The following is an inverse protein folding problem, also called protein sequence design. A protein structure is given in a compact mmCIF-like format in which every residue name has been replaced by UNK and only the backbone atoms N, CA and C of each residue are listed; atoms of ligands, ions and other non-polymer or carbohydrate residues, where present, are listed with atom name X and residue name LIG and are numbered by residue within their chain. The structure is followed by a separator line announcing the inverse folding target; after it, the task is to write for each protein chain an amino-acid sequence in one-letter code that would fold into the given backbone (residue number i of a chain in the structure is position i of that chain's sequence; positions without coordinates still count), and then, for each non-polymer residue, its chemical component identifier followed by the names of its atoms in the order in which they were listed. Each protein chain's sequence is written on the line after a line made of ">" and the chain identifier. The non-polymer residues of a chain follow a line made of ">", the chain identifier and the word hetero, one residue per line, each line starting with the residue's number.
data_IF_379076464488
#
_entry.id   IF_379076464488
#
_cell.length_a   1.000
_cell.length_b   1.000
_cell.length_c   1.000
_cell.angle_alpha   90.00
_cell.angle_beta   90.00
_cell.angle_gamma   90.00
#
_symmetry.space_group_name_H-M   'P 1'
#
loop_
_entity.id
_entity.type
_entity.pdbx_description
1 polymer ?
#
# COMPACT_ATOMS: atom_id res chain seq x y z
N UNK A 1 6.75 16.40 4.28
CA UNK A 1 5.93 14.64 3.18
C UNK A 1 4.32 14.86 3.44
N UNK A 2 3.62 14.99 1.97
CA UNK A 2 2.22 15.07 2.38
C UNK A 2 1.39 14.13 1.58
N UNK A 3 0.00 13.98 1.92
CA UNK A 3 -0.72 12.60 1.26
C UNK A 3 -1.81 13.58 0.66
N UNK A 4 -2.36 12.87 -0.39
CA UNK A 4 -3.20 13.57 -1.46
C UNK A 4 -4.00 12.36 -1.37
N UNK A 5 -4.85 12.91 -2.22
CA UNK A 5 -6.29 12.02 -3.17
C UNK A 5 -6.10 12.34 -4.62
N UNK A 6 -5.70 11.42 -5.77
CA UNK A 6 -5.99 11.52 -6.46
C UNK A 6 -7.14 10.57 -7.10
N UNK A 7 -7.66 10.48 -8.37
CA UNK A 7 -8.68 9.62 -9.11
C UNK A 7 -8.03 9.18 -10.24
N UNK A 8 -8.11 7.37 -10.27
CA UNK A 8 -7.44 6.78 -11.62
C UNK A 8 -9.55 6.67 -12.33
N UNK A 9 -9.49 6.65 -13.97
CA UNK A 9 -10.78 6.15 -14.73
C UNK A 9 -10.64 4.61 -14.33
N UNK A 10 -9.63 3.94 -14.46
CA UNK A 10 -9.30 2.28 -13.94
C UNK A 10 -8.82 2.24 -12.63
N UNK A 11 -9.35 1.16 -12.09
CA UNK A 11 -8.51 0.30 -10.68
C UNK A 11 -7.44 0.17 -11.07
N UNK A 12 -6.54 1.20 -10.19
CA UNK A 12 -5.45 1.03 -9.74
C UNK A 12 -4.73 -0.49 -8.77
N UNK A 13 -3.74 -1.04 -9.29
CA UNK A 13 -3.22 -1.79 -8.24
C UNK A 13 -1.88 -1.37 -8.55
N UNK A 14 -1.52 -1.66 -6.95
CA UNK A 14 0.11 -1.07 -6.39
C UNK A 14 1.01 -2.56 -6.18
N UNK A 15 1.91 -2.41 -5.82
CA UNK A 15 2.81 -3.51 -5.37
C UNK A 15 2.57 -3.57 -3.47
N UNK A 16 1.48 -3.55 -3.01
CA UNK A 16 0.77 -3.59 -1.84
C UNK A 16 -0.03 -4.53 -1.91
N UNK A 17 -1.00 -4.00 -2.81
CA UNK A 17 -2.48 -4.69 -3.14
C UNK A 17 -2.28 -6.66 -3.08
N UNK A 18 -1.44 -7.10 -3.23
CA UNK A 18 -1.45 -8.68 -3.49
C UNK A 18 -1.21 -9.18 -2.20
N UNK A 19 -0.94 -8.61 -0.87
CA UNK A 19 -0.20 -8.70 -0.06
C UNK A 19 -1.78 -8.44 1.61
N UNK A 20 -2.49 -7.48 0.56
CA UNK A 20 -3.87 -7.14 1.72
C UNK A 20 -5.10 -7.42 1.08
N UNK A 21 -4.95 -7.49 -0.40
CA UNK A 21 -6.64 -7.53 -1.60
C UNK A 21 -6.04 -9.31 -1.45
N UNK A 22 -6.77 -10.36 -1.10
CA UNK A 22 -6.48 -12.15 -1.97
C UNK A 22 -7.75 -11.84 -2.63
N UNK A 23 -7.46 -12.64 -4.37
CA UNK A 23 -8.16 -12.70 -5.24
C UNK A 23 -9.39 -13.95 -4.87
N UNK A 24 -10.32 -13.80 -4.87
CA UNK A 24 -11.28 -14.46 -4.36
C UNK A 24 -11.44 -15.65 -5.47
N UNK A 25 -11.62 -14.55 -6.66
CA UNK A 25 -12.76 -15.38 -7.97
C UNK A 25 -11.05 -16.28 -8.23
N UNK A 26 -10.09 -15.34 -8.82
CA UNK A 26 -8.67 -16.25 -9.44
C UNK A 26 -7.40 -15.79 -8.74
N UNK A 27 -6.40 -16.07 -9.22
CA UNK A 27 -5.30 -15.13 -8.82
C UNK A 27 -5.43 -14.11 -9.04
N UNK A 28 -4.28 -13.34 -7.85
CA UNK A 28 -4.41 -11.85 -7.64
C UNK A 28 -4.45 -10.95 -9.40
N UNK A 29 -3.31 -11.41 -10.23
CA UNK A 29 -3.37 -11.12 -11.39
C UNK A 29 -4.66 -10.92 -12.14
N UNK A 30 -5.48 -12.17 -12.37
CA UNK A 30 -7.19 -12.20 -12.90
C UNK A 30 -8.27 -11.79 -11.66
N UNK A 31 -8.02 -11.66 -10.93
CA UNK A 31 -9.04 -11.32 -10.20
C UNK A 31 -9.68 -10.60 -9.85
N UNK A 32 -10.78 -10.35 -10.03
CA UNK A 32 -12.03 -9.28 -10.09
C UNK A 32 -12.82 -8.66 -8.52
N UNK A 33 -12.70 -9.81 -7.89
CA UNK A 33 -13.43 -9.70 -6.59
C UNK A 33 -11.99 -10.08 -5.31
N UNK A 34 -12.21 -9.33 -4.39
CA UNK A 34 -11.02 -9.26 -3.34
C UNK A 34 -11.23 -9.67 -1.91
N UNK A 35 -10.54 -10.27 -1.11
CA UNK A 35 -10.95 -9.58 0.23
C UNK A 35 -9.66 -9.57 0.68
N UNK A 36 -10.34 -8.19 1.71
CA UNK A 36 -10.91 -7.83 2.15
C UNK A 36 -11.22 -6.37 0.17
N UNK A 37 -12.60 -6.32 0.14
CA UNK A 37 -12.93 -5.52 -1.01
C UNK A 37 -12.10 -4.60 -1.53
N UNK A 38 -11.77 -4.19 -2.50
CA UNK A 38 -10.99 -2.80 -3.13
C UNK A 38 -12.42 -1.70 -2.91
N UNK A 39 -11.49 -0.67 -2.69
CA UNK A 39 -12.75 0.61 -2.98
C UNK A 39 -13.29 1.00 -4.52
N UNK A 40 -14.75 1.14 -4.38
CA UNK A 40 -15.47 1.16 -5.58
C UNK A 40 -15.17 2.69 -6.14
N UNK A 41 -15.39 2.53 -7.21
CA UNK A 41 -15.19 4.25 -7.69
C UNK A 41 -16.23 5.37 -7.27
N UNK A 42 -15.83 6.37 -6.73
CA UNK A 42 -16.35 7.46 -6.61
C UNK A 42 -17.00 8.66 -7.85
N UNK A 43 -18.14 8.21 -7.72
CA UNK A 43 -19.13 8.91 -8.45
C UNK A 43 -18.43 10.08 -9.33
N UNK A 44 -18.17 9.79 -10.80
CA UNK A 44 -18.10 11.36 -11.79
C UNK A 44 -16.41 11.21 -11.38
N UNK A 45 -16.07 10.32 -10.75
CA UNK A 45 -14.00 10.61 -10.41
C UNK A 45 -13.61 9.52 -10.78
N UNK A 46 -13.48 8.41 -10.69
CA UNK A 46 -13.34 7.33 -10.63
C UNK A 46 -12.66 6.49 -9.49
N UNK A 47 -11.58 5.87 -9.59
CA UNK A 47 -11.25 5.05 -8.47
C UNK A 47 -10.11 5.96 -7.63
N UNK A 48 -10.39 5.95 -6.07
CA UNK A 48 -9.55 6.93 -5.23
C UNK A 48 -7.66 6.14 -5.35
N UNK A 49 -6.81 7.05 -5.37
CA UNK A 49 -5.29 6.73 -5.51
C UNK A 49 -4.94 7.70 -4.16
N UNK A 50 -4.04 7.24 -3.19
CA UNK A 50 -3.70 7.93 -2.47
C UNK A 50 -2.45 8.04 -2.77
N UNK A 51 -1.88 8.92 -2.98
CA UNK A 51 -0.37 9.16 -3.12
C UNK A 51 0.30 9.96 -1.63
N UNK A 52 1.53 9.81 -1.28
CA UNK A 52 2.78 10.42 -0.34
C UNK A 52 3.92 10.37 -0.75
N UNK A 53 4.55 11.99 -1.45
CA UNK A 53 5.29 12.20 -1.71
C UNK A 53 6.77 12.10 -0.64
N UNK A 54 7.77 12.27 -0.70
CA UNK A 54 9.01 12.32 0.01
C UNK A 54 10.31 12.40 -0.58
N UNK A 55 10.79 13.16 -0.58
CA UNK A 55 12.36 13.61 -1.43
C UNK A 55 12.14 12.84 -2.84
N UNK A 56 11.19 13.57 -3.62
CA UNK A 56 10.74 13.29 -4.86
C UNK A 56 10.23 11.88 -5.68
N UNK A 57 10.24 11.18 -4.31
CA UNK A 57 10.02 9.76 -4.59
C UNK A 57 8.49 9.71 -3.80
N UNK A 58 7.31 8.73 -5.05
CA UNK A 58 5.78 8.77 -4.63
C UNK A 58 5.67 7.17 -4.10
N UNK A 59 4.73 7.13 -3.14
CA UNK A 59 4.19 5.75 -2.93
C UNK A 59 2.61 6.06 -2.91
N UNK A 60 2.34 4.92 -3.29
CA UNK A 60 0.82 4.88 -4.31
C UNK A 60 0.03 4.09 -3.30
N UNK A 61 -1.25 3.91 -2.99
CA UNK A 61 -1.98 3.12 -2.48
C UNK A 61 -3.41 2.99 -3.19
N UNK A 62 -4.52 1.75 -3.52
CA UNK A 62 -4.73 1.84 -3.83
C UNK A 62 -6.48 1.65 -2.90
N UNK A 63 -5.95 1.30 -1.60
CA UNK A 63 -7.08 1.27 -0.71
C UNK A 63 -6.54 2.19 0.70
N UNK A 64 -7.53 2.25 1.57
CA UNK A 64 -7.26 1.97 3.06
C UNK A 64 -6.95 1.34 3.47
N UNK A 65 -7.07 0.01 3.49
CA UNK A 65 -6.58 -1.11 3.78
C UNK A 65 -4.84 -1.49 3.80
N UNK A 66 -4.43 -1.00 2.24
CA UNK A 66 -3.30 -0.66 1.80
C UNK A 66 -2.42 0.22 2.69
N UNK A 67 -3.29 1.61 3.27
CA UNK A 67 -2.63 2.16 4.17
C UNK A 67 -1.88 1.89 4.92
N UNK A 68 -2.99 0.66 6.28
CA UNK A 68 -3.21 0.40 7.48
C UNK A 68 -1.83 -0.54 7.66
N UNK A 69 -1.74 -1.49 6.62
CA UNK A 69 -0.85 -2.18 6.09
C UNK A 69 0.47 -2.34 6.21
N UNK A 70 1.13 -1.27 5.26
CA UNK A 70 2.13 -0.31 5.46
C UNK A 70 2.36 0.63 6.65
N UNK A 71 1.43 1.21 6.94
CA UNK A 71 1.28 1.39 8.66
C UNK A 71 1.68 0.64 9.53
N UNK A 72 0.85 -0.69 9.78
CA UNK A 72 1.64 -1.29 10.39
C UNK A 72 2.77 -1.82 10.19
N UNK A 73 3.27 -2.16 9.56
CA UNK A 73 4.84 -2.56 9.01
C UNK A 73 5.90 -1.57 9.42
N UNK A 74 5.88 -0.33 8.97
CA UNK A 74 6.26 0.55 9.25
C UNK A 74 6.49 0.97 10.67
N UNK A 75 5.41 0.92 10.95
CA UNK A 75 5.50 1.01 12.56
C UNK A 75 6.39 0.54 13.14
N UNK A 76 6.50 -1.24 13.27
CA UNK A 76 7.79 -1.39 14.16
C UNK A 76 8.97 -1.20 14.27
N UNK A 77 9.37 -1.08 15.37
CA UNK A 77 10.91 -0.67 15.92
C UNK A 77 11.91 -1.30 14.98
N UNK A 78 12.09 -2.53 14.98
CA UNK A 78 12.76 -3.58 13.88
C UNK A 78 11.59 -3.98 12.68
N UNK A 79 12.34 -3.55 11.58
CA UNK A 79 11.68 -4.12 10.00
C UNK A 79 11.22 -5.72 10.07
N UNK A 80 10.69 -5.98 9.65
CA UNK A 80 10.66 -7.69 9.52
C UNK A 80 11.13 -7.66 8.41
N UNK A 81 11.54 -9.02 8.38
CA UNK A 81 12.44 -9.47 7.03
C UNK A 81 11.73 -9.92 6.08
N UNK A 82 11.91 -9.73 4.36
CA UNK A 82 11.50 -10.70 3.50
C UNK A 82 10.96 -11.86 4.06
N UNK A 83 11.83 -12.60 4.24
CA UNK A 83 11.28 -13.87 4.93
C UNK A 83 10.43 -14.30 5.49
N UNK A 84 10.09 -13.59 6.85
CA UNK A 84 8.77 -13.44 7.63
C UNK A 84 7.48 -12.98 7.16
N UNK A 85 7.92 -11.88 6.08
CA UNK A 85 6.11 -11.15 5.44
C UNK A 85 6.50 -11.97 4.19
N UNK A 86 7.05 -13.16 3.56
CA UNK A 86 6.78 -13.69 2.26
C UNK A 86 6.67 -14.83 1.97
N UNK A 87 7.18 -15.74 3.38
CA UNK A 87 7.28 -16.84 3.47
C UNK A 87 5.98 -17.63 3.67
N UNK A 88 4.55 -16.93 4.13
CA UNK A 88 3.51 -17.43 4.18
C UNK A 88 2.82 -17.62 2.71
N UNK A 89 3.34 -16.90 1.79
CA UNK A 89 2.83 -16.64 0.04
C UNK A 89 4.12 -17.20 -0.83
N UNK A 90 5.16 -18.15 -0.78
CA UNK A 90 6.22 -18.31 -0.96
C UNK A 90 6.89 -17.41 -2.21
N UNK A 91 6.85 -15.93 -1.90
CA UNK A 91 7.28 -14.92 -2.43
C UNK A 91 8.14 -14.08 -1.53
N UNK A 92 8.84 -14.61 -0.67
CA UNK A 92 10.23 -13.97 0.15
C UNK A 92 10.92 -12.83 -0.36
N UNK A 93 11.18 -12.81 -1.79
CA UNK A 93 11.85 -11.83 -2.50
C UNK A 93 11.17 -10.36 -3.26
N UNK A 94 9.44 -11.12 -3.34
CA UNK A 94 8.69 -10.39 -4.37
C UNK A 94 7.82 -9.37 -3.03
N UNK A 95 8.07 -9.24 -2.12
CA UNK A 95 7.80 -8.32 -0.78
C UNK A 95 7.39 -6.90 -0.98
N UNK A 96 6.81 -6.14 -0.94
CA UNK A 96 6.86 -4.30 -1.38
C UNK A 96 7.85 -3.90 -0.54
N UNK A 97 8.15 -4.36 0.97
CA UNK A 97 9.53 -3.70 1.41
C UNK A 97 10.77 -4.09 1.33
N UNK A 98 11.01 -4.83 0.39
CA UNK A 98 12.62 -4.91 0.01
C UNK A 98 12.81 -4.06 -1.29
N UNK A 99 11.04 -3.91 -2.34
CA UNK A 99 11.37 -2.37 -3.17
C UNK A 99 11.62 -1.07 -2.61
N UNK A 100 11.02 -1.13 -1.29
CA UNK A 100 10.99 0.48 -0.99
C UNK A 100 12.59 0.91 -0.86
N UNK A 101 12.35 1.80 -1.36
CA UNK A 101 13.67 2.67 -1.48
C UNK A 101 14.12 3.46 -0.21
N UNK A 102 15.57 2.69 0.19
CA UNK A 102 16.32 3.22 1.21
C UNK A 102 15.62 4.98 2.00
N UNK A 103 15.19 6.00 1.39
CA UNK A 103 15.05 6.79 1.92
C UNK A 103 13.83 6.92 2.88
N UNK A 104 12.70 5.89 2.48
CA UNK A 104 12.12 5.87 3.44
C UNK A 104 12.13 4.96 4.84
N UNK A 105 13.47 4.55 4.97
CA UNK A 105 13.69 3.08 5.85
C UNK A 105 13.85 3.62 7.34
N UNK A 106 14.68 4.52 7.41
CA UNK A 106 14.84 5.68 8.14
C UNK A 106 13.99 5.48 9.37
N UNK A 107 14.27 4.98 10.59
CA UNK A 107 13.20 5.63 12.10
C UNK A 107 12.67 6.83 11.94
N UNK A 108 13.35 7.90 11.73
CA UNK A 108 12.64 9.29 11.83
C UNK A 108 11.38 9.03 10.21
N UNK A 109 11.53 8.75 9.17
CA UNK A 109 11.34 9.23 8.50
C UNK A 109 10.31 7.99 8.06
N UNK A 110 10.36 6.79 8.66
CA UNK A 110 9.10 5.83 8.97
C UNK A 110 8.27 6.28 10.16
N UNK A 111 8.62 7.08 11.11
CA UNK A 111 7.45 7.53 12.08
C UNK A 111 6.78 8.53 11.30
N UNK A 112 7.03 9.65 11.17
CA UNK A 112 6.88 10.71 9.55
C UNK A 112 5.43 10.01 8.94
N UNK A 113 6.00 9.09 8.27
CA UNK A 113 5.23 8.53 7.29
C UNK A 113 3.99 7.65 7.76
N UNK A 114 4.03 7.46 9.20
CA UNK A 114 2.96 6.42 9.92
C UNK A 114 2.18 6.95 10.14
N UNK A 115 2.43 8.37 10.75
CA UNK A 115 1.95 9.46 10.79
C UNK A 115 1.06 10.18 10.03
N UNK A 116 1.41 10.61 8.86
CA UNK A 116 0.53 11.11 7.23
C UNK A 116 -0.26 9.81 7.48
N UNK A 117 0.16 8.62 6.78
CA UNK A 117 -0.80 7.32 6.77
C UNK A 117 -2.16 7.64 7.85
N UNK A 118 -1.61 7.47 8.80
CA UNK A 118 -3.20 7.67 9.74
C UNK A 118 -3.75 8.96 9.66
N UNK A 119 -2.84 9.97 8.94
CA UNK A 119 -4.16 11.07 8.43
C UNK A 119 -4.98 11.24 7.11
N UNK A 120 -4.42 9.94 6.74
CA UNK A 120 -5.24 10.05 5.31
C UNK A 120 -6.44 10.40 5.01
N UNK A 121 -6.78 11.32 3.89
CA UNK A 121 -7.93 11.78 4.08
C UNK A 121 -9.25 10.25 3.75
N UNK A 122 -10.40 10.32 3.35
CA UNK A 122 -11.55 9.97 2.68
C UNK A 122 -11.69 10.08 1.87
N UNK A 123 -11.97 9.59 0.84
CA UNK A 123 -12.50 9.50 -0.59
C UNK A 123 -14.07 10.31 -0.87
#
# INVERSE_FOLDING_TARGET
>A
MQIRIDYSPERRLTPITPWVHKGVDAGYYKATVFDPPMPAPVHGKGYPVWIIEHRGRELYFASPQEIEHVADILSRKILPTSRELGQAYMAVNSHWLSRLHASFKPWKVRQELVKRLKEAPTP
#
